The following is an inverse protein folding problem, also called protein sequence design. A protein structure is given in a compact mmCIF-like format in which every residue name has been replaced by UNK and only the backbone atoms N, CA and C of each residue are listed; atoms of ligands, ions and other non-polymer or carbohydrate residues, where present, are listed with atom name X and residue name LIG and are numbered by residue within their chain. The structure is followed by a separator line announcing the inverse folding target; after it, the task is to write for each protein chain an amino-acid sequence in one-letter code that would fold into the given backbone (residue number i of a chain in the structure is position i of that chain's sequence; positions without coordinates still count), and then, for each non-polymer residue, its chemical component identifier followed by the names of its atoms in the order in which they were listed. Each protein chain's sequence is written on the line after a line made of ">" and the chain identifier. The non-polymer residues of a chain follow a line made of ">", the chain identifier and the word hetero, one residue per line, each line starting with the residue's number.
data_IF_665083993073
#
_entry.id   IF_665083993073
#
_cell.length_a   1.000
_cell.length_b   1.000
_cell.length_c   1.000
_cell.angle_alpha   90.00
_cell.angle_beta   90.00
_cell.angle_gamma   90.00
#
_symmetry.space_group_name_H-M   'P 1'
#
loop_
_entity.id
_entity.type
_entity.pdbx_description
1 polymer ?
#
# COMPACT_ATOMS: atom_id res chain seq x y z
N UNK A 1 16.55 68.39 8.95
CA UNK A 1 16.04 67.45 8.33
C UNK A 1 16.89 66.83 6.97
N UNK A 2 18.59 66.83 6.96
CA UNK A 2 19.41 66.27 5.89
C UNK A 2 19.92 64.69 6.17
N UNK A 3 19.57 64.21 8.11
CA UNK A 3 20.58 63.30 7.98
C UNK A 3 19.40 61.62 7.70
N UNK A 4 18.14 62.38 8.29
CA UNK A 4 17.27 61.01 8.22
C UNK A 4 17.37 60.48 6.99
N UNK A 5 17.71 61.01 5.63
CA UNK A 5 17.16 60.77 4.82
C UNK A 5 18.96 59.76 4.05
N UNK A 6 19.83 60.00 4.12
CA UNK A 6 21.11 59.53 4.13
C UNK A 6 21.59 58.12 4.76
N UNK A 7 20.41 57.92 5.78
CA UNK A 7 20.30 56.39 6.81
C UNK A 7 19.28 55.21 6.08
N UNK A 8 18.23 56.11 5.49
CA UNK A 8 17.42 55.37 5.23
C UNK A 8 17.47 54.92 3.47
N UNK A 9 17.84 55.99 2.64
CA UNK A 9 18.88 55.52 1.63
C UNK A 9 19.85 54.18 1.72
N UNK A 10 20.53 54.12 2.86
CA UNK A 10 21.74 53.18 3.01
C UNK A 10 21.09 51.87 3.39
N UNK A 11 20.01 51.85 3.99
CA UNK A 11 18.95 50.61 4.37
C UNK A 11 18.29 50.03 2.97
N UNK A 12 17.72 50.78 2.25
CA UNK A 12 17.29 49.99 1.00
C UNK A 12 18.37 49.73 0.26
N UNK A 13 19.85 50.45 0.13
CA UNK A 13 20.43 49.76 -0.48
C UNK A 13 20.86 48.52 -0.11
N UNK A 14 21.22 48.03 1.29
CA UNK A 14 21.28 46.72 1.90
C UNK A 14 20.22 45.58 1.62
N UNK A 15 19.10 45.97 1.49
CA UNK A 15 17.60 45.02 1.30
C UNK A 15 17.63 44.87 -0.30
N UNK A 16 18.26 45.91 -1.17
CA UNK A 16 18.00 45.50 -2.50
C UNK A 16 19.71 44.35 -3.09
N UNK A 17 20.34 44.61 -2.05
CA UNK A 17 21.59 43.11 -2.34
C UNK A 17 21.62 42.21 -2.05
N UNK A 18 20.27 41.76 -0.86
CA UNK A 18 20.35 40.40 -0.30
C UNK A 18 19.29 39.05 -1.04
N UNK A 19 19.35 40.10 -2.12
CA UNK A 19 17.73 39.19 -3.19
C UNK A 19 18.56 38.82 -4.50
N UNK A 20 19.48 38.24 -4.41
CA UNK A 20 20.37 37.57 -5.26
C UNK A 20 19.26 36.03 -4.98
N UNK A 21 18.31 35.64 -5.81
CA UNK A 21 18.03 34.27 -5.73
C UNK A 21 18.37 33.90 -6.72
N UNK A 22 19.78 33.08 -6.80
CA UNK A 22 20.32 32.46 -7.88
C UNK A 22 19.64 31.42 -8.18
N UNK A 23 18.53 31.88 -9.55
CA UNK A 23 17.86 31.36 -10.60
C UNK A 23 18.61 29.62 -10.78
N UNK A 24 17.84 29.00 -10.58
CA UNK A 24 18.04 27.40 -11.05
C UNK A 24 18.18 27.13 -12.49
N UNK A 25 19.02 27.12 -13.26
CA UNK A 25 19.09 26.95 -14.71
C UNK A 25 18.76 25.24 -15.30
N UNK A 26 17.70 25.53 -16.26
CA UNK A 26 16.99 24.14 -16.89
C UNK A 26 17.17 23.88 -17.77
N UNK A 27 17.36 22.42 -18.51
CA UNK A 27 17.76 22.18 -19.46
C UNK A 27 16.60 20.53 -19.80
N UNK A 28 16.08 20.63 -20.78
CA UNK A 28 15.26 18.93 -21.75
C UNK A 28 15.96 18.48 -22.77
N UNK A 29 15.46 16.93 -22.51
CA UNK A 29 15.83 16.72 -23.90
C UNK A 29 14.26 15.65 -23.86
N UNK A 30 13.71 15.30 -24.97
CA UNK A 30 12.81 14.25 -25.47
C UNK A 30 13.44 13.38 -26.45
N UNK A 31 13.12 12.13 -25.97
CA UNK A 31 13.57 10.34 -26.49
C UNK A 31 11.97 10.23 -27.27
N UNK A 32 12.00 10.14 -28.32
CA UNK A 32 11.11 8.88 -28.58
C UNK A 32 11.41 8.05 -29.39
N UNK A 33 10.97 6.44 -29.46
CA UNK A 33 11.03 5.28 -30.05
C UNK A 33 10.08 4.66 -29.79
N UNK A 34 9.95 3.50 -31.04
CA UNK A 34 8.90 2.54 -31.67
C UNK A 34 9.29 1.64 -31.89
N UNK A 35 8.73 0.43 -31.71
CA UNK A 35 9.15 -1.17 -31.88
C UNK A 35 7.86 -1.71 -31.63
N UNK A 36 8.01 -2.69 -32.26
CA UNK A 36 6.81 -4.35 -32.70
C UNK A 36 6.50 -4.91 -31.21
N UNK A 37 5.75 -4.72 -30.49
CA UNK A 37 5.44 -5.42 -29.21
C UNK A 37 4.16 -6.50 -29.46
N UNK A 38 4.19 -7.34 -29.48
CA UNK A 38 2.45 -8.38 -29.52
C UNK A 38 1.78 -8.10 -28.11
N UNK A 39 0.77 -8.71 -28.38
CA UNK A 39 -0.19 -8.17 -27.33
C UNK A 39 0.24 -9.85 -25.89
N UNK A 40 1.23 -10.94 -26.51
CA UNK A 40 1.63 -11.80 -25.59
C UNK A 40 3.50 -11.18 -24.94
N UNK A 41 3.17 -9.95 -25.28
CA UNK A 41 4.76 -9.58 -25.01
C UNK A 41 4.63 -8.72 -23.47
N UNK A 42 6.15 -9.03 -23.16
CA UNK A 42 6.93 -8.72 -21.69
C UNK A 42 7.82 -7.11 -22.23
N UNK A 43 7.06 -6.05 -21.31
CA UNK A 43 7.59 -4.70 -20.67
C UNK A 43 8.42 -4.93 -19.52
N UNK A 44 9.53 -4.86 -19.32
CA UNK A 44 10.16 -4.99 -17.79
C UNK A 44 11.13 -3.38 -17.99
N UNK A 45 10.74 -2.44 -17.00
CA UNK A 45 11.17 -0.75 -16.75
C UNK A 45 11.84 -0.97 -15.48
N UNK A 46 13.01 -0.46 -15.43
CA UNK A 46 13.67 -0.22 -14.78
C UNK A 46 14.25 1.65 -14.55
N UNK A 47 13.52 1.90 -13.33
CA UNK A 47 13.51 3.33 -13.44
C UNK A 47 13.89 3.75 -11.83
N UNK A 48 14.45 5.23 -11.87
CA UNK A 48 15.09 5.50 -10.39
C UNK A 48 14.38 7.15 -10.15
N UNK A 49 14.03 7.77 -11.05
CA UNK A 49 13.87 9.15 -11.79
C UNK A 49 12.48 9.64 -12.40
N UNK A 50 11.40 9.94 -11.43
CA UNK A 50 10.40 10.52 -12.56
C UNK A 50 9.62 9.70 -12.35
N UNK A 51 8.23 9.97 -12.84
CA UNK A 51 6.91 9.55 -13.38
C UNK A 51 6.67 8.63 -14.48
N UNK A 52 6.37 7.01 -14.12
CA UNK A 52 5.74 6.43 -15.44
C UNK A 52 4.67 6.36 -15.80
N UNK A 53 4.02 6.68 -16.40
CA UNK A 53 2.76 6.69 -17.05
C UNK A 53 2.32 5.46 -17.89
N UNK A 54 1.45 4.58 -18.26
CA UNK A 54 1.78 3.35 -18.68
C UNK A 54 -0.10 3.07 -19.70
N UNK A 55 -0.05 3.76 -20.63
CA UNK A 55 -1.16 3.48 -21.45
C UNK A 55 -1.59 2.15 -22.59
N UNK A 56 -2.61 1.20 -22.10
CA UNK A 56 -2.97 -0.09 -22.96
C UNK A 56 -3.61 0.68 -24.46
N UNK A 57 -3.26 -0.26 -25.50
CA UNK A 57 -3.80 0.24 -26.82
C UNK A 57 -3.83 -1.35 -27.33
N UNK A 58 -5.31 -1.03 -28.52
CA UNK A 58 -5.22 -2.18 -28.96
C UNK A 58 -4.55 -2.45 -31.33
N UNK A 59 -3.04 -2.12 -30.80
CA UNK A 59 -1.89 -2.07 -31.78
C UNK A 59 -0.57 -2.84 -30.85
N UNK A 60 -0.26 -3.86 -31.82
CA UNK A 60 1.11 -4.78 -31.64
C UNK A 60 2.14 -3.88 -31.96
N UNK A 61 2.07 -2.75 -31.11
CA UNK A 61 3.41 -2.03 -30.94
C UNK A 61 3.12 -1.24 -29.66
N UNK A 62 4.64 -0.69 -29.47
CA UNK A 62 5.13 -0.07 -28.07
C UNK A 62 6.03 1.64 -28.63
N UNK A 63 5.25 2.32 -27.97
CA UNK A 63 5.77 3.34 -28.28
C UNK A 63 6.27 4.31 -26.62
N UNK A 64 7.44 4.06 -27.14
CA UNK A 64 8.28 5.01 -25.31
C UNK A 64 8.66 6.41 -25.64
N UNK A 65 7.81 6.95 -24.84
CA UNK A 65 8.39 8.41 -24.80
C UNK A 65 9.30 9.04 -23.35
N UNK A 66 10.57 9.33 -23.35
CA UNK A 66 11.20 9.65 -22.14
C UNK A 66 11.34 11.38 -22.40
N UNK A 67 11.03 11.92 -21.25
CA UNK A 67 11.22 12.98 -21.27
C UNK A 67 12.14 13.82 -20.05
N UNK A 68 13.32 13.95 -20.38
CA UNK A 68 14.46 14.24 -19.39
C UNK A 68 14.43 15.17 -19.00
N UNK A 69 14.51 16.23 -17.91
CA UNK A 69 14.56 17.44 -17.04
C UNK A 69 15.69 17.49 -16.21
N UNK A 70 16.52 18.37 -16.28
CA UNK A 70 17.96 18.42 -15.80
C UNK A 70 18.19 19.59 -14.84
N UNK A 71 18.00 19.80 -13.61
CA UNK A 71 18.02 21.24 -13.23
C UNK A 71 19.62 21.40 -12.51
N UNK A 72 20.15 22.80 -12.32
CA UNK A 72 21.12 22.90 -11.58
C UNK A 72 21.73 24.56 -11.47
N UNK A 73 22.46 24.70 -10.39
CA UNK A 73 22.89 26.16 -10.28
C UNK A 73 23.81 26.48 -11.34
N UNK A 74 24.79 26.16 -12.31
CA UNK A 74 25.15 26.54 -13.49
C UNK A 74 24.70 25.90 -14.95
N UNK A 75 24.54 26.20 -15.77
CA UNK A 75 23.41 25.82 -17.28
C UNK A 75 24.44 24.84 -17.66
N UNK A 76 26.13 24.82 -17.70
CA UNK A 76 26.71 24.43 -18.48
C UNK A 76 27.02 22.74 -17.86
N UNK A 77 27.15 22.54 -16.27
CA UNK A 77 26.49 21.53 -15.63
C UNK A 77 25.45 20.61 -15.89
N UNK A 78 24.04 21.37 -15.88
CA UNK A 78 22.80 20.95 -16.61
C UNK A 78 23.00 20.28 -17.86
N UNK A 79 23.58 21.19 -18.73
CA UNK A 79 24.05 20.38 -20.15
C UNK A 79 24.63 19.23 -20.29
N UNK A 80 25.75 18.93 -19.84
CA UNK A 80 27.29 18.28 -18.95
C UNK A 80 25.71 17.20 -18.50
N UNK A 81 25.31 17.15 -17.48
CA UNK A 81 24.30 16.16 -17.04
C UNK A 81 23.37 15.28 -17.87
N UNK A 82 22.63 16.16 -18.53
CA UNK A 82 21.97 15.87 -19.19
C UNK A 82 21.99 15.18 -20.59
N UNK A 83 23.05 15.32 -21.21
CA UNK A 83 23.70 14.53 -22.16
C UNK A 83 24.17 12.96 -21.65
N UNK A 84 24.94 13.33 -20.60
CA UNK A 84 25.01 11.76 -20.05
C UNK A 84 24.18 11.08 -19.97
N UNK A 85 22.32 11.42 -19.40
CA UNK A 85 21.16 10.87 -19.31
C UNK A 85 20.61 9.98 -20.67
N UNK A 86 21.00 8.79 -20.50
CA UNK A 86 20.48 7.64 -21.79
C UNK A 86 19.82 6.67 -21.45
N UNK A 87 18.60 6.88 -21.17
CA UNK A 87 18.15 5.39 -21.05
C UNK A 87 18.20 4.72 -22.34
N UNK A 88 18.55 3.01 -21.68
CA UNK A 88 18.49 2.23 -22.71
C UNK A 88 17.27 1.36 -22.72
N UNK A 89 17.16 1.10 -23.96
CA UNK A 89 16.10 0.83 -24.95
C UNK A 89 16.49 -0.54 -25.49
N UNK A 90 15.90 -2.11 -24.89
CA UNK A 90 16.88 -3.19 -25.25
C UNK A 90 15.26 -4.13 -25.81
N UNK A 91 15.18 -4.63 -27.58
CA UNK A 91 14.18 -4.88 -27.61
C UNK A 91 14.74 -6.32 -28.21
N UNK A 92 14.44 -7.75 -27.83
CA UNK A 92 14.48 -8.87 -28.03
C UNK A 92 13.43 -10.12 -28.43
N UNK A 93 13.05 -10.46 -29.53
CA UNK A 93 11.95 -10.56 -30.01
C UNK A 93 10.72 -9.87 -29.36
N UNK A 94 9.92 -10.70 -28.78
CA UNK A 94 8.68 -9.96 -27.78
C UNK A 94 8.98 -9.67 -26.56
N UNK A 95 10.59 -9.22 -26.17
CA UNK A 95 10.85 -8.54 -24.85
C UNK A 95 11.31 -7.45 -24.78
N UNK A 96 10.93 -6.60 -24.24
CA UNK A 96 11.26 -4.83 -24.29
C UNK A 96 11.80 -4.87 -22.82
N UNK A 97 12.73 -3.83 -22.94
CA UNK A 97 13.67 -3.66 -21.68
C UNK A 97 13.95 -2.27 -21.13
N UNK A 98 13.39 -1.30 -20.74
CA UNK A 98 13.96 -0.24 -20.54
C UNK A 98 14.47 0.34 -19.13
N UNK A 99 16.20 0.92 -19.15
CA UNK A 99 16.80 1.27 -18.20
C UNK A 99 17.45 2.59 -18.50
N UNK A 100 16.84 2.96 -16.95
CA UNK A 100 17.08 4.76 -16.86
C UNK A 100 18.40 4.74 -16.49
N UNK A 101 19.89 4.89 -17.35
CA UNK A 101 20.74 5.05 -17.26
C UNK A 101 21.88 6.16 -17.46
N UNK A 102 22.36 6.77 -15.96
CA UNK A 102 23.31 7.87 -16.42
C UNK A 102 24.39 7.69 -16.15
N UNK A 103 25.21 7.69 -17.36
CA UNK A 103 26.95 7.41 -17.68
C UNK A 103 27.71 8.16 -16.62
N UNK A 104 28.45 7.42 -16.27
CA UNK A 104 29.03 8.04 -15.22
C UNK A 104 30.44 8.94 -16.14
N UNK A 105 31.02 9.79 -15.40
CA UNK A 105 32.37 10.70 -16.29
C UNK A 105 33.42 10.29 -14.91
N UNK A 106 33.29 10.39 -13.86
CA UNK A 106 33.82 9.70 -13.12
C UNK A 106 33.28 9.20 -11.57
N UNK A 107 33.34 8.13 -11.35
CA UNK A 107 32.15 7.50 -9.99
C UNK A 107 32.52 8.56 -8.88
N UNK A 108 33.33 9.24 -8.60
CA UNK A 108 33.27 10.29 -7.59
C UNK A 108 32.20 11.63 -8.12
N UNK A 109 31.79 11.39 -9.21
CA UNK A 109 31.33 12.78 -8.98
C UNK A 109 29.64 12.10 -9.05
N UNK A 110 29.43 10.87 -9.39
CA UNK A 110 28.03 10.51 -9.10
C UNK A 110 28.17 10.19 -7.95
N UNK A 111 28.98 9.80 -7.19
CA UNK A 111 29.10 9.43 -6.36
C UNK A 111 28.67 10.72 -5.18
N UNK A 112 29.37 12.15 -5.20
CA UNK A 112 29.12 13.36 -5.00
C UNK A 112 27.79 13.99 -4.86
N UNK A 113 26.88 13.52 -5.78
CA UNK A 113 25.65 13.91 -6.47
C UNK A 113 24.32 13.54 -6.25
N UNK A 114 24.89 12.03 -5.76
CA UNK A 114 23.95 10.79 -5.42
C UNK A 114 23.92 10.47 -4.19
N UNK A 115 25.22 10.74 -3.50
CA UNK A 115 25.60 10.01 -1.88
C UNK A 115 25.45 11.10 -1.02
N UNK A 116 24.66 11.84 -1.27
CA UNK A 116 24.11 12.92 0.21
C UNK A 116 23.07 11.88 1.28
N UNK A 117 23.33 11.48 1.90
CA UNK A 117 23.29 10.29 2.63
C UNK A 117 22.66 11.15 3.73
N UNK A 118 21.07 11.28 3.42
CA UNK A 118 19.73 11.48 4.08
C UNK A 118 18.59 10.96 3.37
N UNK A 119 18.10 9.84 4.17
CA UNK A 119 16.59 9.58 3.28
C UNK A 119 15.19 10.82 3.11
N UNK A 120 15.86 12.19 4.20
CA UNK A 120 15.26 13.48 4.01
C UNK A 120 15.51 14.27 3.45
N UNK A 121 16.66 14.17 2.41
CA UNK A 121 16.95 15.24 1.55
C UNK A 121 18.08 14.80 0.34
N UNK A 122 16.69 13.83 -0.13
CA UNK A 122 16.62 13.14 -1.64
C UNK A 122 16.46 14.71 -2.52
N UNK A 123 17.26 15.43 -3.07
CA UNK A 123 17.21 16.63 -3.85
C UNK A 123 16.55 16.11 -5.30
N UNK A 124 15.35 15.71 -4.93
CA UNK A 124 14.28 15.45 -6.32
C UNK A 124 14.33 16.47 -7.66
N UNK A 125 15.02 17.76 -7.44
CA UNK A 125 14.95 18.32 -8.11
C UNK A 125 15.62 18.71 -9.55
N UNK A 126 16.95 18.21 -9.27
CA UNK A 126 17.83 17.87 -10.33
C UNK A 126 17.81 17.24 -11.60
N UNK A 127 17.51 15.93 -11.18
CA UNK A 127 17.02 15.00 -12.90
C UNK A 127 15.66 14.15 -12.44
N UNK A 128 14.77 14.58 -13.62
CA UNK A 128 13.54 13.88 -14.06
C UNK A 128 13.78 12.88 -14.82
N UNK A 129 13.01 11.96 -15.01
CA UNK A 129 13.16 10.97 -16.18
C UNK A 129 12.07 10.51 -16.14
N UNK A 130 10.62 10.98 -17.27
CA UNK A 130 9.43 10.82 -17.08
C UNK A 130 8.95 10.19 -18.41
N UNK A 131 8.69 8.84 -17.83
CA UNK A 131 8.24 7.92 -19.34
C UNK A 131 6.42 7.93 -19.61
N UNK A 132 6.28 7.67 -20.69
CA UNK A 132 4.63 8.19 -21.26
C UNK A 132 5.14 6.22 -22.29
N UNK A 133 4.33 5.77 -21.97
CA UNK A 133 4.89 4.59 -22.81
C UNK A 133 2.95 4.14 -23.25
N UNK A 134 3.08 3.96 -24.32
CA UNK A 134 1.74 2.89 -25.26
C UNK A 134 2.31 2.04 -25.56
N UNK A 135 1.41 0.88 -25.11
CA UNK A 135 1.83 -0.55 -25.15
C UNK A 135 0.69 -1.69 -25.78
N UNK A 136 0.40 -2.84 -26.26
CA UNK A 136 -0.38 -3.87 -25.93
C UNK A 136 -1.37 -3.72 -24.68
N UNK A 137 -2.54 -4.03 -24.23
CA UNK A 137 -3.21 -4.01 -23.22
C UNK A 137 -3.24 -5.18 -22.47
N UNK A 138 -2.78 -6.23 -23.29
CA UNK A 138 -2.62 -7.51 -22.39
C UNK A 138 -1.12 -8.04 -22.33
N UNK A 139 -0.22 -6.87 -22.00
CA UNK A 139 1.46 -7.53 -22.20
C UNK A 139 1.58 -7.88 -20.68
N UNK A 140 2.48 -8.44 -20.48
CA UNK A 140 2.85 -8.56 -18.85
C UNK A 140 4.28 -7.18 -18.74
N UNK A 141 3.91 -6.65 -17.34
CA UNK A 141 3.95 -5.73 -17.54
C UNK A 141 5.02 -5.75 -15.95
N UNK A 142 6.51 -5.57 -15.98
CA UNK A 142 7.18 -5.36 -14.77
C UNK A 142 7.71 -4.27 -14.86
N UNK A 143 7.57 -3.48 -12.95
CA UNK A 143 8.09 -1.94 -13.04
C UNK A 143 8.67 -2.22 -12.19
N UNK A 144 9.89 -1.73 -11.85
CA UNK A 144 10.60 -1.13 -10.98
C UNK A 144 11.03 0.46 -11.05
N UNK A 145 10.13 1.08 -9.82
CA UNK A 145 10.12 2.48 -9.73
C UNK A 145 10.93 2.98 -8.01
N UNK A 146 11.87 4.34 -8.15
CA UNK A 146 12.70 4.19 -6.98
C UNK A 146 12.12 5.53 -6.35
N UNK A 147 11.71 6.78 -7.52
CA UNK A 147 11.06 7.94 -7.08
C UNK A 147 10.15 8.23 -8.20
N UNK A 148 8.62 8.81 -7.96
CA UNK A 148 8.00 8.80 -8.76
C UNK A 148 6.97 8.37 -8.72
N UNK A 149 5.63 8.57 -9.63
CA UNK A 149 4.62 8.21 -9.44
C UNK A 149 4.42 6.99 -10.62
N UNK A 150 3.73 5.99 -10.53
CA UNK A 150 3.19 4.98 -11.28
C UNK A 150 1.64 5.64 -12.09
N UNK A 151 1.35 5.50 -13.15
CA UNK A 151 0.16 5.42 -13.45
C UNK A 151 -0.21 4.50 -14.47
N UNK A 152 -1.11 3.76 -14.49
CA UNK A 152 -1.80 3.05 -15.58
C UNK A 152 -3.34 2.62 -16.06
N UNK A 153 -3.54 3.03 -17.17
CA UNK A 153 -4.32 3.30 -17.69
C UNK A 153 -4.90 2.23 -18.83
N UNK A 154 -6.03 1.70 -19.29
CA UNK A 154 -5.94 0.86 -19.74
C UNK A 154 -5.54 -0.59 -20.12
N UNK A 155 -4.96 -0.81 -19.33
CA UNK A 155 -3.73 -1.96 -19.40
C UNK A 155 -4.76 -3.32 -18.44
N UNK A 156 -4.61 -4.35 -18.72
CA UNK A 156 -5.12 -5.57 -18.26
C UNK A 156 -4.49 -6.82 -18.04
N UNK A 157 -3.02 -6.69 -18.35
CA UNK A 157 -2.34 -7.62 -18.39
C UNK A 157 -2.17 -8.01 -17.34
N UNK A 158 -1.11 -8.89 -16.99
CA UNK A 158 -0.17 -9.23 -15.81
C UNK A 158 0.73 -8.38 -15.37
N UNK A 159 0.39 -7.45 -14.19
CA UNK A 159 1.09 -6.36 -13.56
C UNK A 159 2.25 -7.51 -12.21
N UNK A 160 3.78 -6.62 -12.97
CA UNK A 160 4.67 -6.85 -11.21
C UNK A 160 5.19 -5.82 -10.77
N UNK A 161 5.15 -5.17 -9.93
CA UNK A 161 5.67 -4.03 -9.74
C UNK A 161 6.18 -3.93 -8.14
N UNK A 162 7.95 -2.93 -8.03
CA UNK A 162 8.46 -2.46 -6.97
C UNK A 162 8.27 -1.00 -6.86
N UNK A 163 7.80 -0.23 -6.10
CA UNK A 163 7.80 1.36 -5.76
C UNK A 163 8.34 1.54 -4.69
N UNK A 164 8.95 2.54 -4.72
CA UNK A 164 9.25 3.37 -3.55
C UNK A 164 9.54 4.74 -3.67
N UNK A 165 8.72 5.86 -3.11
CA UNK A 165 8.71 6.94 -2.35
C UNK A 165 7.50 7.37 -3.77
N UNK A 166 6.54 6.48 -3.83
CA UNK A 166 5.47 7.18 -4.85
C UNK A 166 4.38 6.83 -4.77
N UNK A 167 3.08 6.92 -5.76
CA UNK A 167 2.05 6.83 -5.59
C UNK A 167 1.45 5.92 -6.67
N UNK A 168 0.91 4.91 -6.62
CA UNK A 168 0.33 4.00 -7.89
C UNK A 168 -1.24 4.42 -8.32
N UNK A 169 -1.63 4.44 -9.03
CA UNK A 169 -3.23 4.22 -9.67
C UNK A 169 -3.22 3.23 -10.81
N UNK A 170 -4.28 2.71 -10.34
CA UNK A 170 -4.86 1.60 -11.64
C UNK A 170 -6.38 1.79 -11.58
N UNK A 171 -6.42 2.46 -12.60
CA UNK A 171 -8.00 2.79 -12.71
C UNK A 171 -8.78 1.76 -13.73
N UNK A 172 -8.34 0.45 -14.11
CA UNK A 172 -8.93 -0.77 -14.21
C UNK A 172 -9.03 -1.78 -13.68
N UNK A 173 -9.60 -2.69 -14.27
CA UNK A 173 -9.84 -3.97 -13.50
C UNK A 173 -9.10 -5.11 -13.95
N UNK A 174 -7.95 -5.57 -13.25
CA UNK A 174 -6.97 -6.40 -13.54
C UNK A 174 -7.47 -8.00 -12.88
N UNK A 175 -6.68 -8.97 -13.51
CA UNK A 175 -6.74 -10.39 -13.20
C UNK A 175 -5.60 -10.80 -12.03
N UNK A 176 -4.53 -10.55 -12.72
CA UNK A 176 -3.57 -10.87 -11.67
C UNK A 176 -2.55 -9.60 -11.34
N UNK A 177 -1.69 -8.94 -10.16
CA UNK A 177 -1.30 -8.23 -9.71
C UNK A 177 -0.26 -8.56 -8.77
N UNK A 178 1.10 -8.67 -8.17
CA UNK A 178 2.37 -8.44 -7.61
C UNK A 178 2.55 -6.98 -7.43
N UNK A 179 2.87 -6.85 -6.00
CA UNK A 179 3.15 -5.07 -5.93
C UNK A 179 4.10 -5.22 -4.52
N UNK A 180 4.85 -4.47 -4.54
CA UNK A 180 5.81 -4.06 -3.48
C UNK A 180 5.96 -2.85 -3.71
N UNK A 181 4.93 -2.16 -2.31
CA UNK A 181 5.15 -0.63 -2.18
C UNK A 181 5.99 -0.53 -0.51
N UNK A 182 6.68 0.85 -1.21
CA UNK A 182 7.41 1.53 0.30
C UNK A 182 6.97 3.17 0.33
N UNK A 183 7.04 3.26 1.27
CA UNK A 183 6.52 5.18 1.10
C UNK A 183 5.73 5.30 0.11
N UNK A 184 4.39 5.06 -0.13
CA UNK A 184 3.30 6.04 -1.03
C UNK A 184 2.02 5.16 -0.40
N UNK A 185 1.06 5.31 -1.73
CA UNK A 185 -0.15 5.02 -1.99
C UNK A 185 -0.30 4.50 -3.01
N UNK A 186 -1.09 2.88 -3.07
CA UNK A 186 -1.50 2.15 -3.96
C UNK A 186 -3.12 2.17 -3.93
N UNK A 187 -3.61 3.52 -4.98
CA UNK A 187 -5.19 3.31 -5.38
C UNK A 187 -5.41 2.51 -6.50
N UNK A 188 -6.31 1.63 -6.48
CA UNK A 188 -6.65 0.33 -7.78
C UNK A 188 -8.06 0.43 -7.51
N UNK A 189 -8.67 0.18 -8.58
CA UNK A 189 -10.09 -0.15 -8.61
C UNK A 189 -10.12 -1.58 -8.48
N UNK A 190 -9.92 -2.68 -9.03
CA UNK A 190 -10.43 -4.03 -8.74
C UNK A 190 -9.14 -4.88 -9.30
N UNK A 191 -8.69 -5.71 -8.37
CA UNK A 191 -7.49 -7.00 -8.45
C UNK A 191 -8.35 -8.26 -8.14
N UNK A 192 -8.76 -8.84 -9.19
CA UNK A 192 -9.11 -10.59 -8.70
C UNK A 192 -7.96 -11.29 -7.96
N UNK A 193 -6.95 -11.56 -8.20
CA UNK A 193 -5.69 -12.09 -7.48
C UNK A 193 -4.80 -11.00 -7.08
N UNK A 194 -4.53 -10.76 -6.21
CA UNK A 194 -3.37 -9.80 -5.56
C UNK A 194 -2.54 -10.19 -4.36
N UNK A 195 -1.32 -10.30 -5.02
CA UNK A 195 -0.33 -10.13 -3.70
C UNK A 195 0.25 -8.84 -3.32
N UNK A 196 0.15 -8.24 -2.37
CA UNK A 196 0.69 -7.08 -2.08
C UNK A 196 1.86 -6.91 -0.53
N UNK A 197 2.67 -6.52 -0.60
CA UNK A 197 3.76 -5.99 0.53
C UNK A 197 3.75 -4.29 0.19
N UNK A 198 3.17 -4.28 1.84
CA UNK A 198 3.26 -2.64 1.96
C UNK A 198 4.17 -2.55 3.58
N UNK A 199 4.97 -1.40 3.24
CA UNK A 199 5.87 -0.53 4.15
C UNK A 199 5.86 0.62 4.32
N UNK A 200 5.38 1.06 5.50
CA UNK A 200 4.68 2.76 5.61
C UNK A 200 4.38 3.23 4.60
N UNK A 201 3.17 2.51 4.37
CA UNK A 201 2.32 3.30 2.82
C UNK A 201 1.18 3.15 2.93
N UNK A 202 0.13 2.71 1.95
CA UNK A 202 -1.32 3.07 2.37
C UNK A 202 -1.91 2.12 0.79
N UNK A 203 -3.00 1.33 1.17
CA UNK A 203 -3.43 0.92 0.03
C UNK A 203 -4.74 1.36 0.31
N UNK A 204 -5.63 1.32 -0.94
CA UNK A 204 -7.09 2.05 -1.11
C UNK A 204 -7.54 1.07 -2.40
N UNK A 205 -7.90 0.30 -2.01
CA UNK A 205 -8.70 -0.84 -3.06
C UNK A 205 -10.66 -0.73 -2.93
N UNK A 206 -11.03 -1.23 -4.45
CA UNK A 206 -12.63 -1.04 -4.09
C UNK A 206 -12.86 -2.70 -3.88
N UNK A 207 -11.94 -3.61 -5.07
CA UNK A 207 -12.55 -4.77 -4.87
C UNK A 207 -11.48 -5.94 -5.29
N UNK A 208 -11.37 -7.06 -4.54
CA UNK A 208 -10.81 -8.30 -5.15
C UNK A 208 -11.13 -9.35 -4.53
N UNK A 209 -10.81 -10.62 -5.19
CA UNK A 209 -11.45 -11.62 -5.34
C UNK A 209 -10.71 -12.52 -3.87
N UNK A 210 -9.49 -12.31 -4.31
CA UNK A 210 -8.09 -12.92 -3.61
C UNK A 210 -7.39 -11.82 -3.26
N UNK A 211 -6.74 -11.47 -1.92
CA UNK A 211 -5.85 -10.87 -1.47
C UNK A 211 -5.11 -11.57 -0.44
N UNK A 212 -3.64 -11.24 -0.99
CA UNK A 212 -2.56 -11.75 0.30
C UNK A 212 -2.04 -10.50 0.57
N UNK A 213 -1.77 -9.80 1.46
CA UNK A 213 -1.01 -8.86 2.17
C UNK A 213 -0.55 -9.29 3.53
N UNK A 214 0.75 -8.97 3.21
CA UNK A 214 1.86 -8.54 4.28
C UNK A 214 2.08 -6.34 4.48
N UNK A 215 2.32 -6.74 5.03
CA UNK A 215 2.08 -4.80 5.76
C UNK A 215 2.61 -4.83 6.91
N UNK A 216 3.24 -3.34 7.20
CA UNK A 216 3.72 -2.63 8.30
C UNK A 216 4.16 -1.55 8.41
N UNK A 217 3.52 -0.27 9.45
CA UNK A 217 3.39 0.77 9.40
C UNK A 217 2.24 1.31 8.49
N UNK A 218 1.34 0.64 8.28
CA UNK A 218 0.40 1.04 6.61
C UNK A 218 -1.05 1.15 7.40
N UNK A 219 -1.75 1.90 6.40
CA UNK A 219 -3.13 2.17 6.27
C UNK A 219 -3.57 1.65 5.01
N UNK A 220 -4.90 0.62 4.99
CA UNK A 220 -5.22 -0.09 4.60
C UNK A 220 -6.95 0.18 4.36
N UNK A 221 -7.84 0.58 3.35
CA UNK A 221 -8.93 0.40 3.23
C UNK A 221 -9.21 -0.10 1.60
N UNK A 222 -10.23 -0.93 2.08
CA UNK A 222 -10.97 -2.03 1.24
C UNK A 222 -12.45 -1.89 1.39
N UNK A 223 -12.70 -2.15 0.11
CA UNK A 223 -14.45 -1.89 -0.11
C UNK A 223 -15.06 -3.03 -0.02
N UNK A 224 -14.60 -4.23 -0.70
CA UNK A 224 -15.01 -5.62 -1.10
C UNK A 224 -13.94 -6.03 -0.95
N UNK A 225 -14.19 -7.64 -0.58
CA UNK A 225 -12.63 -8.88 -1.07
C UNK A 225 -13.83 -9.93 0.00
N UNK A 226 -13.44 -11.29 -1.06
CA UNK A 226 -13.73 -12.51 -0.97
C UNK A 226 -12.95 -13.61 -0.36
N UNK A 227 -12.05 -13.64 -0.27
CA UNK A 227 -10.79 -13.95 0.59
C UNK A 227 -9.73 -13.39 0.58
N UNK A 228 -9.56 -13.16 2.20
CA UNK A 228 -8.44 -12.05 2.55
C UNK A 228 -7.69 -12.99 3.53
N UNK A 229 -6.30 -12.87 2.73
CA UNK A 229 -5.22 -13.51 4.05
C UNK A 229 -4.16 -12.03 4.12
N UNK A 230 -3.64 -12.25 5.56
CA UNK A 230 -3.60 -11.35 6.28
C UNK A 230 -2.31 -11.38 6.66
N UNK A 231 -0.87 -10.73 6.60
CA UNK A 231 -0.28 -10.48 7.84
C UNK A 231 -0.16 -9.15 8.24
N UNK A 232 -0.09 -8.38 9.17
CA UNK A 232 -0.29 -7.29 9.81
C UNK A 232 0.79 -6.92 10.69
N UNK A 233 1.49 -5.75 10.81
CA UNK A 233 2.24 -5.29 11.53
C UNK A 233 2.26 -4.14 12.07
N UNK A 234 1.30 -2.96 13.20
CA UNK A 234 1.41 -2.05 13.14
C UNK A 234 0.39 -1.02 11.81
N UNK A 235 -0.05 -1.86 11.81
CA UNK A 235 -1.29 -1.35 10.59
C UNK A 235 -2.58 -0.78 11.48
N UNK A 236 -3.37 0.27 10.36
CA UNK A 236 -4.81 0.57 10.54
C UNK A 236 -5.83 0.15 9.94
N UNK A 237 -6.78 -1.14 9.54
CA UNK A 237 -7.31 -1.84 8.39
C UNK A 237 -9.29 -1.46 8.78
N UNK A 238 -9.00 -1.01 7.48
CA UNK A 238 -10.51 -0.55 7.67
C UNK A 238 -11.36 -1.53 6.46
N UNK A 239 -11.85 -2.29 6.36
CA UNK A 239 -12.72 -3.31 5.66
C UNK A 239 -14.72 -2.85 5.45
N UNK A 240 -14.62 -2.70 4.50
CA UNK A 240 -16.41 -2.86 4.75
C UNK A 240 -17.03 -3.44 4.21
N UNK A 241 -16.30 -4.93 3.31
CA UNK A 241 -17.18 -5.92 3.22
C UNK A 241 -16.03 -7.20 3.08
N UNK A 242 -16.03 -8.24 3.89
CA UNK A 242 -15.31 -9.51 3.56
C UNK A 242 -15.80 -10.66 3.79
N UNK A 243 -15.68 -11.52 3.04
CA UNK A 243 -16.38 -13.15 2.96
C UNK A 243 -15.91 -13.76 4.33
N UNK A 244 -14.40 -13.88 3.83
CA UNK A 244 -13.49 -14.99 4.70
C UNK A 244 -12.11 -13.88 5.24
N UNK A 245 -11.85 -14.51 6.36
CA UNK A 245 -10.24 -13.03 6.75
C UNK A 245 -9.87 -14.22 7.37
N UNK A 246 -8.31 -14.45 6.98
CA UNK A 246 -7.35 -15.33 7.86
C UNK A 246 -5.81 -14.96 7.99
N UNK A 247 -5.33 -15.07 9.28
CA UNK A 247 -3.95 -14.70 9.03
C UNK A 247 -3.43 -14.30 10.34
N UNK A 248 -2.47 -13.55 10.53
CA UNK A 248 -1.41 -12.59 11.47
C UNK A 248 -1.89 -11.41 11.44
N UNK A 249 -2.07 -10.87 12.45
CA UNK A 249 -2.56 -9.31 13.03
C UNK A 249 -1.76 -9.19 14.39
N UNK A 250 -0.77 -8.27 14.26
CA UNK A 250 -0.40 -7.79 15.58
C UNK A 250 0.04 -6.11 16.05
N UNK A 251 -0.33 -5.58 16.99
CA UNK A 251 0.01 -4.53 17.38
C UNK A 251 -0.62 -3.08 16.13
N UNK A 252 -1.97 -3.59 15.50
CA UNK A 252 -2.75 -3.09 15.12
C UNK A 252 -4.35 -2.73 15.39
N UNK A 253 -4.87 -2.02 14.77
CA UNK A 253 -6.22 -1.68 14.76
C UNK A 253 -6.95 -2.14 13.29
N UNK A 254 -8.29 -2.90 13.51
CA UNK A 254 -8.69 -3.52 12.51
C UNK A 254 -10.81 -3.17 12.74
N UNK A 255 -10.77 -2.91 11.68
CA UNK A 255 -12.61 -2.93 12.02
C UNK A 255 -12.85 -3.05 10.54
N UNK A 256 -14.12 -4.40 11.01
CA UNK A 256 -15.11 -5.00 9.35
C UNK A 256 -16.34 -4.51 9.61
N UNK A 257 -16.87 -4.02 8.70
CA UNK A 257 -17.92 -3.13 8.96
C UNK A 257 -19.01 -4.08 8.62
N UNK A 258 -18.97 -5.34 7.40
CA UNK A 258 -19.54 -6.38 7.60
C UNK A 258 -18.96 -7.65 7.06
N UNK A 259 -19.12 -8.68 7.88
CA UNK A 259 -18.41 -10.09 7.75
C UNK A 259 -19.31 -11.07 7.04
N UNK A 260 -19.48 -11.86 6.00
CA UNK A 260 -20.30 -12.77 5.68
C UNK A 260 -19.97 -14.19 6.33
N UNK A 261 -19.06 -14.91 5.67
CA UNK A 261 -18.74 -16.61 6.74
C UNK A 261 -17.66 -16.87 7.67
N UNK A 262 -15.94 -16.12 7.21
CA UNK A 262 -15.17 -16.65 8.01
C UNK A 262 -14.37 -15.46 8.68
N UNK A 263 -13.76 -15.97 10.13
CA UNK A 263 -13.14 -15.11 10.60
C UNK A 263 -11.65 -16.36 11.22
N UNK A 264 -10.33 -16.20 10.51
CA UNK A 264 -9.70 -17.10 11.23
C UNK A 264 -8.10 -15.91 11.73
N UNK A 265 -7.95 -15.85 13.53
CA UNK A 265 -7.40 -14.69 13.05
C UNK A 265 -6.49 -15.25 14.62
N UNK A 266 -4.76 -15.12 14.33
CA UNK A 266 -3.98 -14.96 15.32
C UNK A 266 -3.92 -13.76 15.62
N UNK A 267 -4.01 -13.07 16.48
CA UNK A 267 -3.93 -11.59 17.20
C UNK A 267 -3.41 -11.41 18.53
N UNK A 268 -2.24 -10.38 18.41
CA UNK A 268 -1.48 -9.75 19.27
C UNK A 268 -1.63 -8.23 19.71
N UNK A 269 -2.27 -7.72 20.45
CA UNK A 269 -2.01 -6.10 21.23
C UNK A 269 -2.53 -5.68 20.14
N UNK A 270 -4.13 -6.37 19.90
CA UNK A 270 -4.64 -5.74 18.17
C UNK A 270 -6.35 -5.38 18.89
N UNK A 271 -6.73 -4.41 18.81
CA UNK A 271 -8.01 -3.51 18.31
C UNK A 271 -8.87 -4.11 17.15
N UNK A 272 -9.84 -5.25 17.69
CA UNK A 272 -10.49 -5.91 16.41
C UNK A 272 -12.01 -5.60 16.42
N UNK A 273 -12.46 -5.06 15.79
CA UNK A 273 -13.86 -4.68 15.68
C UNK A 273 -14.62 -5.27 14.19
N UNK A 274 -15.92 -5.79 14.46
CA UNK A 274 -16.73 -6.58 13.42
C UNK A 274 -17.91 -5.57 14.19
N UNK A 275 -18.43 -4.75 13.43
CA UNK A 275 -19.88 -4.39 13.09
C UNK A 275 -21.54 -5.04 13.00
N UNK A 276 -21.37 -6.26 11.72
CA UNK A 276 -22.29 -6.78 11.23
C UNK A 276 -21.70 -8.23 11.06
N UNK A 277 -22.50 -9.54 10.98
CA UNK A 277 -22.10 -10.61 10.51
C UNK A 277 -23.36 -10.96 9.79
N UNK A 278 -23.47 -11.26 8.48
CA UNK A 278 -24.68 -11.67 8.13
C UNK A 278 -24.82 -13.08 7.59
N UNK A 279 -23.83 -14.10 7.91
CA UNK A 279 -24.61 -15.54 7.44
C UNK A 279 -24.66 -16.28 9.53
N UNK A 280 -26.09 -16.56 9.36
CA UNK A 280 -26.35 -17.52 10.50
C UNK A 280 -25.52 -18.86 10.85
N UNK A 281 -24.75 -18.92 9.84
CA UNK A 281 -23.73 -20.44 9.83
C UNK A 281 -22.52 -19.92 10.32
N UNK A 282 -22.02 -18.56 9.95
CA UNK A 282 -20.60 -17.75 10.32
C UNK A 282 -19.53 -18.94 11.41
N UNK A 283 -18.67 -19.09 10.51
CA UNK A 283 -17.61 -19.56 11.60
C UNK A 283 -16.21 -18.84 12.08
N UNK A 284 -16.10 -18.25 13.52
CA UNK A 284 -15.06 -17.33 14.58
C UNK A 284 -14.19 -18.22 14.89
N UNK A 285 -13.10 -18.13 14.43
CA UNK A 285 -12.16 -18.60 15.33
C UNK A 285 -11.01 -17.49 15.24
N UNK A 286 -10.56 -17.42 16.95
CA UNK A 286 -9.86 -16.17 16.78
C UNK A 286 -8.99 -16.83 18.15
N UNK A 287 -7.88 -16.59 17.68
CA UNK A 287 -6.23 -16.71 19.02
C UNK A 287 -6.08 -15.57 19.24
N UNK A 288 -6.21 -14.91 20.42
CA UNK A 288 -5.27 -14.12 20.97
C UNK A 288 -4.83 -13.48 22.26
N UNK A 289 -3.83 -13.04 21.95
CA UNK A 289 -2.87 -12.12 23.31
C UNK A 289 -3.16 -10.71 23.30
N UNK A 290 -3.60 -10.18 24.92
CA UNK A 290 -3.47 -8.89 25.27
C UNK A 290 -4.53 -8.24 24.33
N UNK A 291 -5.48 -8.80 23.02
CA UNK A 291 -5.77 -7.69 22.72
C UNK A 291 -7.61 -7.54 22.74
N UNK A 292 -7.91 -6.83 22.42
CA UNK A 292 -9.61 -6.10 22.65
C UNK A 292 -10.01 -6.49 21.31
N UNK A 293 -11.07 -7.32 21.67
CA UNK A 293 -12.21 -7.87 20.55
C UNK A 293 -13.38 -7.37 21.34
N UNK A 294 -14.31 -6.56 19.82
CA UNK A 294 -15.69 -6.38 19.77
C UNK A 294 -16.29 -6.78 18.64
N UNK A 295 -17.25 -7.69 18.79
CA UNK A 295 -18.13 -8.15 17.68
C UNK A 295 -19.40 -8.28 17.82
N UNK A 296 -20.52 -7.32 17.13
CA UNK A 296 -21.62 -7.55 17.24
C UNK A 296 -22.71 -8.93 17.04
N UNK A 297 -23.07 -9.32 17.29
CA UNK A 297 -23.73 -10.80 17.48
C UNK A 297 -24.86 -10.45 16.83
N UNK A 298 -25.52 -9.21 16.74
CA UNK A 298 -27.12 -9.26 16.79
C UNK A 298 -27.79 -10.11 15.61
N UNK A 299 -28.82 -10.53 15.78
CA UNK A 299 -29.68 -11.85 14.80
C UNK A 299 -28.87 -13.19 14.51
N UNK A 300 -27.67 -13.26 15.26
CA UNK A 300 -27.39 -14.39 14.75
C UNK A 300 -27.86 -15.85 16.18
N UNK A 301 -27.56 -17.05 15.77
CA UNK A 301 -27.34 -17.86 16.27
C UNK A 301 -26.34 -18.85 16.37
N UNK A 302 -25.40 -18.99 17.58
CA UNK A 302 -24.33 -19.81 17.62
C UNK A 302 -24.04 -20.89 18.61
N UNK A 303 -23.28 -21.73 18.69
CA UNK A 303 -22.33 -22.37 19.80
C UNK A 303 -21.24 -21.35 19.79
N UNK A 304 -20.96 -21.35 21.13
CA UNK A 304 -20.28 -20.70 21.96
C UNK A 304 -19.02 -21.09 22.53
N UNK A 305 -17.91 -21.24 21.89
CA UNK A 305 -16.71 -21.27 23.00
C UNK A 305 -15.18 -20.78 23.24
N UNK A 306 -15.34 -20.58 24.45
CA UNK A 306 -14.29 -19.82 24.79
C UNK A 306 -13.10 -20.58 25.93
N UNK A 307 -11.78 -20.30 25.86
CA UNK A 307 -10.54 -20.57 26.62
C UNK A 307 -9.71 -19.05 27.07
N UNK A 308 -10.09 -19.00 28.00
CA UNK A 308 -9.28 -17.77 28.49
C UNK A 308 -8.50 -18.03 29.71
N UNK A 309 -7.05 -17.69 29.78
CA UNK A 309 -6.29 -17.21 30.78
C UNK A 309 -6.22 -15.87 31.09
N UNK A 310 -6.45 -15.65 32.23
CA UNK A 310 -6.71 -13.89 32.66
C UNK A 310 -7.20 -12.99 32.17
N UNK A 311 -7.99 -13.84 30.75
CA UNK A 311 -8.95 -12.22 30.05
C UNK A 311 -10.19 -11.84 30.94
N UNK A 312 -11.05 -10.88 29.84
CA UNK A 312 -12.24 -10.82 30.03
C UNK A 312 -12.71 -10.93 29.43
N UNK A 313 -14.15 -11.71 29.56
CA UNK A 313 -15.37 -12.29 28.54
C UNK A 313 -16.59 -11.35 29.31
N UNK A 314 -17.17 -10.48 28.40
CA UNK A 314 -18.30 -9.58 28.90
C UNK A 314 -19.42 -10.41 27.15
N UNK A 315 -20.23 -10.89 27.72
CA UNK A 315 -21.15 -11.64 26.96
C UNK A 315 -23.01 -10.51 27.28
N UNK A 316 -23.63 -10.64 26.54
CA UNK A 316 -25.22 -10.41 27.28
C UNK A 316 -26.14 -11.26 27.44
N UNK A 317 -26.93 -10.99 28.38
CA UNK A 317 -28.01 -12.01 29.37
C UNK A 317 -28.75 -12.61 28.19
N UNK A 318 -28.93 -12.42 27.38
CA UNK A 318 -29.34 -13.62 26.14
C UNK A 318 -28.46 -14.85 26.11
N UNK A 319 -27.51 -14.86 26.27
CA UNK A 319 -26.64 -15.90 26.12
C UNK A 319 -27.68 -16.89 27.42
N UNK A 320 -27.44 -18.23 26.94
CA UNK A 320 -28.14 -19.78 27.62
C UNK A 320 -26.97 -20.28 27.67
N UNK A 321 -27.61 -21.54 28.21
CA UNK A 321 -26.44 -22.82 28.77
C UNK A 321 -25.01 -22.53 29.35
N UNK A 322 -24.89 -21.71 29.62
CA UNK A 322 -23.04 -21.01 29.61
C UNK A 322 -23.33 -21.91 31.38
N UNK A 323 -21.73 -22.83 30.78
CA UNK A 323 -20.99 -23.34 31.81
C UNK A 323 -19.36 -23.34 31.63
N UNK A 324 -19.05 -22.65 33.18
CA UNK A 324 -17.94 -22.50 33.14
C UNK A 324 -16.99 -23.26 34.09
N UNK A 325 -15.82 -23.78 33.31
CA UNK A 325 -14.84 -24.84 34.57
C UNK A 325 -13.59 -24.21 34.28
N UNK A 326 -13.46 -23.99 35.94
CA UNK A 326 -11.50 -23.68 35.56
C UNK A 326 -10.39 -25.18 35.08
N UNK A 327 -9.70 -24.82 34.43
CA UNK A 327 -9.09 -25.96 34.44
C UNK A 327 -7.67 -25.61 34.74
N UNK A 328 -7.20 -24.39 35.16
CA UNK A 328 -5.79 -24.02 35.95
C UNK A 328 -5.83 -22.87 36.76
N UNK A 329 -6.32 -23.28 37.92
CA UNK A 329 -6.43 -22.24 38.95
C UNK A 329 -5.05 -20.84 39.10
N UNK A 330 -4.12 -21.31 39.18
CA UNK A 330 -2.69 -20.49 39.03
C UNK A 330 -2.35 -19.88 37.94
N UNK A 331 -2.79 -19.92 36.78
CA UNK A 331 -2.97 -19.72 35.51
C UNK A 331 -4.23 -18.55 35.36
N UNK A 332 -5.32 -19.13 35.90
CA UNK A 332 -6.75 -18.61 36.34
C UNK A 332 -7.34 -18.68 34.29
N UNK A 333 -7.22 -20.02 34.08
CA UNK A 333 -7.58 -20.55 33.19
C UNK A 333 -8.58 -21.27 32.66
N UNK A 334 -10.03 -20.30 31.97
CA UNK A 334 -11.29 -21.34 32.19
C UNK A 334 -11.60 -21.88 30.64
N UNK A 335 -12.22 -23.12 31.17
CA UNK A 335 -13.29 -23.11 29.72
C UNK A 335 -15.01 -22.31 29.71
N UNK A 336 -15.16 -21.82 28.96
CA UNK A 336 -16.31 -21.78 29.06
C UNK A 336 -17.52 -21.95 27.54
N UNK A 337 -18.50 -22.57 27.59
CA UNK A 337 -19.73 -22.84 26.92
C UNK A 337 -20.63 -22.51 26.57
N UNK A 338 -21.35 -21.98 25.83
CA UNK A 338 -22.75 -21.85 26.32
C UNK A 338 -23.02 -21.26 24.37
N UNK A 339 -24.66 -20.73 24.44
CA UNK A 339 -25.75 -20.85 22.94
C UNK A 339 -25.82 -19.48 23.43
N UNK A 340 -26.13 -19.02 22.14
CA UNK A 340 -26.61 -17.50 21.85
C UNK A 340 -27.95 -18.01 20.55
N UNK A 341 -28.76 -17.53 20.28
CA UNK A 341 -29.71 -17.44 19.58
C UNK A 341 -30.68 -18.82 19.43
N UNK A 342 -31.45 -18.89 19.18
CA UNK A 342 -32.78 -20.19 18.89
C UNK A 342 -31.74 -20.96 17.26
N UNK A 343 -31.81 -21.99 17.92
CA UNK A 343 -31.17 -23.37 16.52
C UNK A 343 -29.82 -22.98 16.28
N UNK A 344 -28.98 -22.68 16.54
CA UNK A 344 -27.15 -22.52 16.99
C UNK A 344 -27.10 -23.09 15.40
N UNK A 345 -26.54 -22.58 14.08
CA UNK A 345 -26.04 -22.81 12.99
C UNK A 345 -24.43 -22.77 13.08
N UNK A 346 -24.14 -21.03 13.96
CA UNK A 346 -22.77 -20.52 13.62
C UNK A 346 -22.14 -21.18 14.54
N UNK A 347 -20.79 -20.87 14.11
CA UNK A 347 -19.65 -21.61 15.26
C UNK A 347 -18.86 -20.39 16.30
N UNK A 348 -18.70 -20.23 16.97
CA UNK A 348 -17.38 -18.97 17.72
C UNK A 348 -16.98 -19.62 18.71
N UNK A 349 -15.51 -19.81 18.45
CA UNK A 349 -13.89 -20.32 19.33
C UNK A 349 -12.92 -19.57 19.44
N UNK A 350 -13.04 -18.54 20.75
CA UNK A 350 -11.69 -18.03 20.96
C UNK A 350 -10.88 -18.59 21.99
N UNK A 351 -9.74 -18.51 21.60
CA UNK A 351 -8.78 -18.72 23.02
C UNK A 351 -7.99 -17.44 23.33
N UNK A 352 -7.70 -17.16 24.08
CA UNK A 352 -7.75 -15.92 24.73
C UNK A 352 -6.39 -15.95 25.81
N UNK A 353 -5.67 -15.01 25.79
CA UNK A 353 -4.72 -14.96 27.25
C UNK A 353 -4.38 -13.52 27.09
N UNK A 354 -4.90 -12.87 28.50
CA UNK A 354 -5.20 -11.01 28.92
C UNK A 354 -6.19 -11.08 27.87
N UNK A 355 -6.42 -9.47 28.24
CA UNK A 355 -7.08 -9.22 26.67
C UNK A 355 -8.73 -9.05 27.11
N UNK A 356 -9.15 -8.23 26.17
CA UNK A 356 -11.39 -8.20 26.28
C UNK A 356 -11.86 -8.82 25.22
N UNK A 357 -12.56 -9.39 25.61
CA UNK A 357 -13.73 -10.12 24.10
C UNK A 357 -14.97 -9.30 24.87
N UNK A 358 -15.69 -8.65 24.50
CA UNK A 358 -16.97 -7.88 24.08
C UNK A 358 -17.79 -8.08 22.69
N UNK A 359 -18.87 -9.08 22.90
CA UNK A 359 -20.07 -9.25 22.35
C UNK A 359 -21.37 -8.59 22.62
N UNK A 360 -22.06 -7.82 21.49
CA UNK A 360 -22.77 -7.16 21.76
C UNK A 360 -24.02 -7.35 21.00
N UNK A 361 -24.77 -7.18 22.11
CA UNK A 361 -26.68 -7.24 21.34
C UNK A 361 -27.00 -6.07 21.44
N UNK A 362 -27.63 -5.15 19.92
CA UNK A 362 -28.25 -4.41 20.08
C UNK A 362 -29.60 -4.49 19.92
N UNK A 363 -30.14 -5.43 20.33
CA UNK A 363 -31.95 -5.18 20.25
C UNK A 363 -33.04 -5.21 21.18
N UNK A 364 -31.94 -4.31 22.53
CA UNK A 364 -32.59 -3.26 23.08
C UNK A 364 -32.81 -1.83 22.90
#
# INVERSE_FOLDING_TARGET
>A
MNTFYKNTAALLLILLSSLAIKAQEAVAKKIVKSYSLTQQGDLTIDSKYGDIVVNGWDKDSIVITANIKVTDKKLENAKDLLKRIQPQIKIVGNLATITSEITAKNESFIANYFNKNNPLDFDKTNVQINYTIYLPKTCSLNITNKFGDIILENFSGRLVTNLQHGDMWINQDLTNASVDLKYGKLKTKSIAYAYIDLKNAALDMETSQNLILNSSGSTVDILKIISFEIISNKDKINISSVEEIRGKIAFSDVKINSLDNEINLNMKITDFKVSNINKPEAFVHIDQESSDININITGLAFKFKANLEQGVLRIPKSFQNIKTVMINNDLKLREINATYGKKPTGKFSITGKKGTILLLDNTL
#
